data_IF_907429694196
#
_entry.id   IF_907429694196
#
_cell.length_a   1.000
_cell.length_b   1.000
_cell.length_c   1.000
_cell.angle_alpha   90.00
_cell.angle_beta   90.00
_cell.angle_gamma   90.00
#
_symmetry.space_group_name_H-M   'P 1'
#
loop_
_entity.id
_entity.type
_entity.pdbx_description
1 polymer ?
#
# COMPACT_ATOMS: atom_id res chain seq x y z
N UNK A 1 -4.97 -52.36 -24.22
CA UNK A 1 -3.52 -52.86 -24.55
C UNK A 1 -3.25 -51.77 -25.10
N UNK A 2 -1.62 -51.26 -25.04
CA UNK A 2 -0.78 -50.13 -25.18
C UNK A 2 -0.74 -50.56 -26.67
N UNK A 3 -1.14 -49.62 -28.20
CA UNK A 3 -0.47 -50.06 -29.35
C UNK A 3 1.12 -49.23 -29.62
N UNK A 4 1.55 -49.90 -29.98
CA UNK A 4 3.23 -49.52 -30.32
C UNK A 4 3.12 -47.70 -31.02
N UNK A 5 3.40 -47.06 -30.92
CA UNK A 5 3.75 -45.57 -31.88
C UNK A 5 2.81 -45.00 -32.06
N UNK A 6 1.51 -45.01 -31.24
CA UNK A 6 0.06 -44.39 -31.19
C UNK A 6 0.31 -43.92 -29.71
N UNK A 7 -0.01 -42.24 -29.42
CA UNK A 7 -0.27 -41.80 -28.16
C UNK A 7 -1.71 -42.60 -27.88
N UNK A 8 -1.71 -42.45 -26.34
CA UNK A 8 -2.60 -42.96 -25.52
C UNK A 8 -3.87 -42.50 -25.79
N UNK A 9 -4.83 -43.39 -25.83
CA UNK A 9 -6.23 -42.71 -26.56
C UNK A 9 -7.23 -42.20 -25.53
N UNK A 10 -7.35 -40.68 -25.03
CA UNK A 10 -8.17 -40.01 -24.59
C UNK A 10 -9.44 -39.71 -25.00
N UNK A 11 -10.61 -40.61 -24.14
CA UNK A 11 -11.50 -40.78 -24.59
C UNK A 11 -12.65 -39.65 -24.35
N UNK A 12 -12.15 -38.67 -25.06
CA UNK A 12 -13.05 -37.39 -25.57
C UNK A 12 -13.57 -37.57 -26.90
N UNK A 13 -14.21 -37.23 -27.09
CA UNK A 13 -15.37 -36.62 -28.15
C UNK A 13 -14.52 -35.40 -28.92
N UNK A 14 -13.38 -35.39 -29.62
CA UNK A 14 -12.96 -34.32 -30.63
C UNK A 14 -13.68 -33.62 -31.24
N UNK A 15 -13.59 -32.46 -31.69
CA UNK A 15 -14.24 -31.67 -32.55
C UNK A 15 -13.13 -32.27 -34.36
N UNK A 16 -14.65 -32.04 -35.18
CA UNK A 16 -13.80 -33.02 -36.33
C UNK A 16 -13.06 -32.65 -36.87
N UNK A 17 -12.48 -32.99 -38.26
CA UNK A 17 -11.39 -32.73 -38.96
C UNK A 17 -10.79 -31.35 -39.25
N UNK A 18 -11.74 -30.56 -39.64
CA UNK A 18 -11.94 -29.22 -40.02
C UNK A 18 -11.70 -27.65 -38.41
N UNK A 19 -11.84 -28.61 -37.80
CA UNK A 19 -11.57 -28.00 -36.44
C UNK A 19 -9.81 -28.03 -36.01
N UNK A 20 -9.51 -26.06 -35.89
CA UNK A 20 -8.02 -25.94 -35.65
C UNK A 20 -8.10 -25.62 -34.21
N UNK A 21 -7.67 -26.48 -33.69
CA UNK A 21 -7.12 -26.01 -32.28
C UNK A 21 -5.74 -24.65 -31.94
N UNK A 22 -6.49 -24.40 -30.82
CA UNK A 22 -5.36 -23.05 -30.77
C UNK A 22 -6.09 -21.50 -31.32
N UNK A 23 -5.43 -20.95 -30.25
CA UNK A 23 -6.52 -19.06 -30.56
C UNK A 23 -5.97 -18.70 -31.92
N UNK A 24 -7.02 -18.31 -32.34
CA UNK A 24 -7.02 -17.69 -33.69
C UNK A 24 -6.92 -16.35 -33.45
N UNK A 25 -6.30 -15.66 -33.54
CA UNK A 25 -5.65 -13.78 -33.60
C UNK A 25 -6.33 -13.65 -35.29
N UNK A 26 -7.96 -13.00 -35.10
CA UNK A 26 -7.87 -12.62 -36.64
C UNK A 26 -7.21 -10.97 -36.33
N UNK A 27 -6.40 -10.86 -37.59
CA UNK A 27 -5.69 -9.60 -37.68
C UNK A 27 -6.63 -8.26 -38.93
N UNK A 28 -7.44 -7.51 -37.87
CA UNK A 28 -8.13 -6.48 -38.92
C UNK A 28 -7.48 -5.57 -39.19
N UNK A 29 -5.98 -5.28 -39.44
CA UNK A 29 -4.84 -4.64 -39.60
C UNK A 29 -4.88 -4.04 -40.99
N UNK A 30 -5.79 -4.47 -42.02
CA UNK A 30 -5.64 -3.97 -43.70
C UNK A 30 -4.37 -3.65 -43.77
N UNK A 31 -3.47 -4.28 -43.52
CA UNK A 31 -1.89 -4.26 -43.88
C UNK A 31 -1.50 -2.68 -43.94
N UNK A 32 -0.18 -2.68 -44.58
CA UNK A 32 0.82 -1.59 -44.88
C UNK A 32 -0.06 -0.29 -45.27
N UNK A 33 -0.66 -0.46 -46.37
CA UNK A 33 -1.76 0.69 -46.92
C UNK A 33 -2.31 1.58 -46.03
N UNK A 34 -3.19 0.75 -44.98
CA UNK A 34 -3.86 1.38 -43.82
C UNK A 34 -3.43 1.72 -43.09
N UNK A 35 -1.90 1.14 -42.70
CA UNK A 35 -1.01 1.86 -41.41
C UNK A 35 -0.10 3.37 -41.80
N UNK A 36 -0.23 3.24 -43.49
CA UNK A 36 0.60 4.25 -43.93
C UNK A 36 -0.60 5.61 -44.40
N UNK A 37 -1.94 4.99 -45.00
CA UNK A 37 -2.73 5.57 -45.39
C UNK A 37 -3.73 6.84 -44.74
N UNK A 38 -3.59 6.45 -43.52
CA UNK A 38 -4.66 6.30 -42.32
C UNK A 38 -3.78 7.08 -41.06
N UNK A 39 -3.59 8.45 -40.50
CA UNK A 39 -4.02 9.00 -39.59
C UNK A 39 -5.05 8.45 -38.60
N UNK A 40 -4.83 7.64 -37.80
CA UNK A 40 -5.81 7.21 -37.22
C UNK A 40 -5.82 8.49 -35.87
N UNK A 41 -6.63 9.39 -36.08
CA UNK A 41 -7.07 10.14 -34.92
C UNK A 41 -7.99 9.28 -34.19
N UNK A 42 -7.21 8.83 -32.72
CA UNK A 42 -7.80 8.15 -31.76
C UNK A 42 -9.11 9.08 -31.30
N UNK A 43 -9.99 8.51 -31.89
CA UNK A 43 -11.65 8.85 -32.15
C UNK A 43 -11.98 8.70 -30.65
N UNK A 44 -12.54 9.49 -29.55
CA UNK A 44 -12.62 9.46 -28.20
C UNK A 44 -14.01 8.66 -28.24
N UNK A 45 -13.54 7.13 -27.94
CA UNK A 45 -14.52 5.93 -27.46
C UNK A 45 -15.56 6.69 -26.82
N UNK A 46 -16.60 7.04 -27.34
CA UNK A 46 -17.74 7.56 -27.05
C UNK A 46 -18.38 6.07 -26.11
N UNK A 47 -18.47 7.10 -24.48
CA UNK A 47 -17.92 6.66 -23.44
C UNK A 47 -19.35 5.12 -23.63
N UNK A 48 -18.51 4.15 -24.03
CA UNK A 48 -18.92 2.42 -23.28
C UNK A 48 -19.38 2.93 -22.25
N UNK A 49 -20.87 2.93 -22.09
CA UNK A 49 -21.46 2.57 -20.73
C UNK A 49 -20.96 1.41 -19.70
N UNK A 50 -19.91 2.61 -19.08
CA UNK A 50 -19.06 1.80 -18.30
C UNK A 50 -20.26 0.99 -16.96
N UNK A 51 -20.25 0.08 -16.81
CA UNK A 51 -20.64 -0.92 -16.11
C UNK A 51 -20.67 -0.64 -14.44
N UNK A 52 -20.67 0.40 -14.18
CA UNK A 52 -19.93 0.83 -13.37
C UNK A 52 -20.60 0.21 -11.72
N UNK A 53 -19.64 -0.80 -11.00
CA UNK A 53 -20.12 -1.43 -10.06
C UNK A 53 -21.11 -1.10 -9.30
N UNK A 54 -21.87 -1.86 -8.52
CA UNK A 54 -22.49 -1.62 -7.14
C UNK A 54 -22.18 -1.11 -6.09
N UNK A 55 -22.29 -0.33 -5.58
CA UNK A 55 -21.73 0.07 -4.21
C UNK A 55 -22.76 -0.44 -3.00
N UNK A 56 -22.13 -1.64 -2.63
CA UNK A 56 -22.74 -2.55 -1.83
C UNK A 56 -22.72 -2.34 -0.57
N UNK A 57 -21.76 -1.65 0.00
CA UNK A 57 -21.34 -0.83 1.31
C UNK A 57 -22.24 0.40 1.33
N UNK A 58 -22.43 1.45 0.54
CA UNK A 58 -23.32 2.43 0.80
C UNK A 58 -24.84 1.95 0.79
N UNK A 59 -25.14 0.77 -0.13
CA UNK A 59 -26.45 0.45 -0.08
C UNK A 59 -27.23 -0.25 0.75
N UNK A 60 -26.20 -0.99 1.44
CA UNK A 60 -26.28 -2.22 2.58
C UNK A 60 -26.67 -1.12 4.05
N UNK A 61 -25.44 0.01 4.36
CA UNK A 61 -25.60 1.03 5.13
C UNK A 61 -26.90 1.85 5.11
N UNK A 62 -27.39 2.23 3.89
CA UNK A 62 -28.72 2.77 3.62
C UNK A 62 -29.98 1.89 4.45
N UNK A 63 -30.06 0.74 3.64
CA UNK A 63 -31.19 -0.46 3.96
C UNK A 63 -31.03 -0.99 5.42
N UNK A 64 -29.68 -0.78 6.17
CA UNK A 64 -29.95 -0.83 7.55
C UNK A 64 -30.42 0.36 8.04
N UNK A 65 -30.53 1.83 7.69
CA UNK A 65 -30.90 3.11 8.12
C UNK A 65 -32.53 2.92 8.09
N UNK A 66 -32.90 2.19 6.71
CA UNK A 66 -34.71 2.04 6.44
C UNK A 66 -35.13 1.02 7.75
N UNK A 67 -34.19 0.14 8.39
CA UNK A 67 -34.82 -0.75 8.77
C UNK A 67 -34.85 -2.02 8.16
N UNK A 68 -34.54 -2.32 7.07
CA UNK A 68 -34.84 -3.64 6.43
C UNK A 68 -33.82 -4.33 6.84
N UNK A 69 -34.24 -5.83 7.37
CA UNK A 69 -33.35 -6.71 8.15
C UNK A 69 -33.44 -8.26 7.22
N UNK A 70 -34.41 -8.58 6.31
CA UNK A 70 -34.50 -9.71 5.66
C UNK A 70 -33.51 -9.91 3.96
N UNK A 71 -32.70 -10.79 3.92
CA UNK A 71 -32.68 -10.73 2.38
C UNK A 71 -33.44 -10.48 1.20
N UNK A 72 -34.50 -10.61 1.29
CA UNK A 72 -35.15 -10.26 0.31
C UNK A 72 -35.97 -8.59 0.19
N UNK A 73 -35.66 -8.27 1.06
CA UNK A 73 -35.75 -7.33 1.48
C UNK A 73 -35.03 -5.79 0.96
N UNK A 74 -33.48 -6.46 1.18
CA UNK A 74 -32.53 -5.80 0.75
C UNK A 74 -32.05 -5.73 -0.94
N UNK A 75 -32.96 -6.79 -1.43
CA UNK A 75 -32.91 -6.90 -2.42
C UNK A 75 -34.06 -6.27 -3.59
N UNK A 76 -34.90 -6.04 -2.68
CA UNK A 76 -35.84 -4.88 -3.14
C UNK A 76 -35.79 -3.61 -3.10
N UNK A 77 -34.48 -3.06 -2.19
CA UNK A 77 -33.62 -2.18 -1.87
C UNK A 77 -32.69 -1.51 -2.64
N UNK A 78 -32.05 -2.91 -2.73
CA UNK A 78 -31.03 -2.50 -4.39
C UNK A 78 -31.84 -2.15 -5.94
N UNK A 79 -33.24 -3.15 -6.06
CA UNK A 79 -34.16 -2.52 -7.53
C UNK A 79 -34.46 -1.34 -7.20
N UNK A 80 -34.49 -0.64 -5.90
CA UNK A 80 -34.86 0.69 -5.81
C UNK A 80 -34.17 1.81 -5.53
N UNK A 81 -32.79 1.34 -5.08
CA UNK A 81 -32.00 2.66 -5.63
C UNK A 81 -30.32 2.09 -5.53
N UNK A 82 -30.74 2.01 -6.42
CA UNK A 82 -29.18 1.68 -7.54
C UNK A 82 -28.11 2.68 -7.67
N UNK A 83 -27.33 2.74 -6.74
CA UNK A 83 -25.83 3.50 -6.25
C UNK A 83 -24.48 2.80 -6.81
N UNK A 84 -24.09 3.62 -7.88
CA UNK A 84 -22.85 2.52 -8.33
C UNK A 84 -22.01 3.43 -7.94
N UNK A 85 -20.59 2.72 -8.00
CA UNK A 85 -19.32 3.43 -7.64
C UNK A 85 -19.01 4.20 -9.23
N UNK A 86 -18.64 5.32 -8.55
CA UNK A 86 -17.71 6.08 -9.74
C UNK A 86 -16.60 5.27 -9.96
N UNK A 87 -16.20 5.55 -11.19
CA UNK A 87 -15.14 4.79 -11.71
C UNK A 87 -13.97 5.73 -10.87
N UNK A 88 -13.40 5.13 -10.06
CA UNK A 88 -12.37 5.75 -9.03
C UNK A 88 -11.70 6.61 -9.42
N UNK A 89 -10.97 7.55 -9.36
CA UNK A 89 -9.76 8.32 -9.95
C UNK A 89 -8.67 7.41 -9.74
N UNK A 90 -8.32 6.94 -9.32
CA UNK A 90 -7.18 5.85 -9.75
C UNK A 90 -7.61 4.89 -11.09
N UNK A 91 -7.69 5.23 -11.77
CA UNK A 91 -7.59 5.61 -13.23
C UNK A 91 -6.18 5.75 -12.95
N UNK A 92 -4.75 4.94 -13.01
CA UNK A 92 -3.75 5.21 -12.83
C UNK A 92 -3.10 6.02 -14.29
N UNK A 93 -3.85 6.18 -15.03
CA UNK A 93 -3.71 7.05 -16.19
C UNK A 93 -4.46 7.95 -16.32
N UNK A 94 -4.36 8.87 -15.40
CA UNK A 94 -5.43 10.38 -15.90
C UNK A 94 -4.65 10.37 -17.60
N UNK A 95 -6.61 9.90 -18.18
CA UNK A 95 -6.48 10.03 -19.82
C UNK A 95 -5.94 11.09 -20.18
N UNK A 96 -5.76 12.54 -19.85
CA UNK A 96 -5.32 13.20 -20.13
C UNK A 96 -3.38 13.55 -19.67
N UNK A 97 -2.83 13.88 -21.07
CA UNK A 97 -1.90 14.58 -20.03
C UNK A 97 -1.85 15.59 -19.11
N UNK A 98 -1.14 15.34 -18.32
CA UNK A 98 -0.80 16.66 -17.27
C UNK A 98 -0.78 17.81 -18.03
N UNK A 99 -1.86 19.06 -17.40
CA UNK A 99 -1.46 20.13 -18.38
C UNK A 99 0.19 20.97 -17.72
N UNK A 100 0.60 21.34 -18.73
CA UNK A 100 1.99 22.07 -19.24
C UNK A 100 1.43 23.09 -19.45
N UNK A 101 2.32 24.22 -18.69
CA UNK A 101 1.99 25.44 -18.99
C UNK A 101 3.08 25.68 -20.31
N UNK A 102 2.37 26.95 -20.75
CA UNK A 102 2.95 26.96 -22.32
C UNK A 102 4.09 27.43 -22.25
N UNK A 103 5.29 28.29 -21.55
CA UNK A 103 6.78 28.45 -21.15
C UNK A 103 7.60 27.33 -20.68
N UNK A 104 6.73 25.97 -20.46
CA UNK A 104 7.71 24.74 -20.19
C UNK A 104 8.43 24.50 -21.17
N UNK A 105 9.83 24.58 -21.21
CA UNK A 105 10.65 23.68 -22.11
C UNK A 105 11.30 22.43 -21.46
N UNK A 106 10.66 21.50 -22.82
CA UNK A 106 11.12 19.75 -22.52
C UNK A 106 12.16 19.61 -22.89
N UNK A 107 13.20 18.93 -21.96
CA UNK A 107 14.76 18.56 -22.27
C UNK A 107 15.53 19.04 -20.89
N UNK A 108 16.06 17.85 -20.93
CA UNK A 108 17.01 18.42 -19.77
C UNK A 108 18.31 19.85 -19.34
N UNK A 109 17.97 20.96 -18.85
CA UNK A 109 18.26 21.95 -18.55
C UNK A 109 20.19 21.69 -18.46
N UNK A 110 21.23 22.87 -18.85
CA UNK A 110 22.12 22.37 -18.78
C UNK A 110 22.79 22.46 -17.86
N UNK A 111 23.33 21.32 -17.31
CA UNK A 111 23.54 21.47 -16.01
C UNK A 111 24.34 22.32 -15.57
N UNK A 112 24.71 22.92 -14.56
CA UNK A 112 25.30 24.52 -13.59
C UNK A 112 26.44 24.29 -13.75
N UNK A 113 27.58 24.75 -13.99
CA UNK A 113 28.92 24.40 -13.60
C UNK A 113 28.78 24.68 -12.36
N UNK A 114 29.88 23.48 -11.74
CA UNK A 114 29.76 23.77 -10.60
C UNK A 114 30.65 24.47 -10.18
N UNK A 115 30.07 25.60 -8.82
CA UNK A 115 30.22 26.97 -8.62
C UNK A 115 31.66 26.67 -8.04
N UNK A 116 32.86 27.11 -8.80
CA UNK A 116 33.66 27.23 -8.95
C UNK A 116 34.28 27.99 -7.62
N UNK A 117 33.77 29.02 -7.21
CA UNK A 117 33.91 29.96 -6.32
C UNK A 117 33.98 29.08 -4.72
N UNK A 118 32.83 27.74 -4.61
CA UNK A 118 32.50 27.31 -3.69
C UNK A 118 33.89 26.09 -3.37
N UNK A 119 34.24 25.87 -4.31
CA UNK A 119 35.58 24.71 -4.49
C UNK A 119 37.01 25.45 -4.21
N UNK A 120 37.23 26.91 -4.54
CA UNK A 120 38.37 27.65 -3.90
C UNK A 120 38.14 28.40 -2.36
N UNK A 121 36.69 28.32 -2.15
CA UNK A 121 36.62 28.45 -0.70
C UNK A 121 36.60 27.25 0.17
N UNK A 122 36.72 25.97 -0.34
CA UNK A 122 36.51 24.53 0.50
C UNK A 122 34.92 24.74 1.02
N UNK A 123 34.03 24.94 0.52
CA UNK A 123 32.80 25.02 1.32
C UNK A 123 32.23 23.64 1.37
N UNK A 124 32.40 22.78 0.30
CA UNK A 124 32.01 21.17 0.23
C UNK A 124 32.88 20.55 1.16
N UNK A 125 34.25 20.95 1.75
CA UNK A 125 34.91 20.25 2.85
C UNK A 125 34.05 20.91 4.17
N UNK A 126 33.59 22.14 4.18
CA UNK A 126 33.75 22.53 5.95
C UNK A 126 32.14 21.76 6.13
N UNK A 127 31.42 21.69 4.96
CA UNK A 127 30.07 21.08 4.72
C UNK A 127 30.23 19.63 5.40
N UNK A 128 30.91 18.76 5.31
CA UNK A 128 31.27 17.84 5.14
C UNK A 128 31.44 17.25 6.72
N UNK A 129 32.95 18.04 6.77
CA UNK A 129 33.16 17.88 8.60
C UNK A 129 32.02 18.43 9.54
N UNK A 130 31.16 18.85 9.25
CA UNK A 130 30.27 19.04 9.79
C UNK A 130 29.31 18.10 9.67
N UNK A 131 28.88 17.63 9.02
CA UNK A 131 28.00 16.42 8.70
C UNK A 131 28.80 15.46 9.24
N UNK A 132 30.39 15.26 9.37
CA UNK A 132 30.98 14.36 10.56
C UNK A 132 30.39 14.39 11.84
N UNK A 133 30.94 15.72 12.37
CA UNK A 133 30.65 16.35 13.63
C UNK A 133 29.32 15.94 13.97
N UNK A 134 28.24 16.24 13.21
CA UNK A 134 26.59 16.31 13.85
C UNK A 134 26.56 14.05 13.72
N UNK A 135 27.05 13.76 12.64
CA UNK A 135 26.87 12.10 12.85
C UNK A 135 27.71 11.57 14.10
N UNK A 136 28.67 12.05 14.38
CA UNK A 136 29.62 11.81 15.83
C UNK A 136 28.89 12.19 17.26
N UNK A 137 28.10 13.31 16.99
CA UNK A 137 27.49 13.46 18.50
C UNK A 137 26.08 12.95 18.51
N UNK A 138 25.39 12.34 17.21
CA UNK A 138 24.28 11.79 17.40
C UNK A 138 24.98 10.16 18.12
N UNK A 139 25.44 9.77 17.53
CA UNK A 139 26.72 8.37 18.12
C UNK A 139 26.88 8.26 19.18
N UNK A 140 26.91 9.57 19.65
CA UNK A 140 27.28 9.58 21.34
C UNK A 140 25.94 9.46 22.01
N UNK A 141 25.08 10.55 21.80
CA UNK A 141 23.71 10.43 22.31
C UNK A 141 23.13 9.26 22.31
N UNK A 142 23.06 8.52 21.36
CA UNK A 142 22.79 7.23 21.53
C UNK A 142 23.60 6.14 22.14
N UNK A 143 24.64 6.19 22.08
CA UNK A 143 25.38 5.48 23.05
C UNK A 143 25.36 5.92 24.60
N UNK A 144 24.98 7.08 25.21
CA UNK A 144 24.84 7.80 26.02
C UNK A 144 23.64 7.25 26.86
N UNK A 145 22.45 7.35 26.16
CA UNK A 145 21.21 6.47 26.07
C UNK A 145 20.78 5.43 26.51
N UNK A 146 21.82 4.19 26.64
CA UNK A 146 22.25 3.04 26.11
C UNK A 146 22.76 2.96 27.22
N UNK A 147 23.48 3.64 27.85
CA UNK A 147 24.77 3.57 29.02
C UNK A 147 23.71 3.94 30.17
N UNK A 148 22.78 4.68 30.62
CA UNK A 148 22.09 5.01 31.22
C UNK A 148 20.80 4.22 32.05
N UNK A 149 20.48 3.01 31.29
CA UNK A 149 19.88 2.19 31.93
C UNK A 149 20.32 1.20 32.11
N UNK A 150 21.44 1.23 33.50
CA UNK A 150 21.57 -0.63 34.14
C UNK A 150 20.22 -0.35 35.05
N UNK A 151 19.74 -1.48 34.92
CA UNK A 151 18.79 -2.07 35.17
C UNK A 151 19.15 -2.44 36.70
N UNK A 152 18.22 -1.68 37.88
CA UNK A 152 18.15 -1.63 39.13
C UNK A 152 18.00 -3.65 39.54
N UNK A 153 19.14 -4.17 40.24
CA UNK A 153 18.68 -5.20 40.57
C UNK A 153 17.93 -5.50 41.61
N UNK A 154 16.95 -6.71 41.86
CA UNK A 154 15.84 -7.07 42.78
C UNK A 154 16.48 -6.40 44.16
N UNK A 155 18.13 -6.31 44.37
CA UNK A 155 18.56 -5.94 45.80
C UNK A 155 18.35 -4.78 46.14
N UNK A 156 18.88 -4.33 44.87
CA UNK A 156 18.77 -2.40 45.17
C UNK A 156 17.72 -1.64 45.17
N UNK A 157 16.37 -2.71 44.33
CA UNK A 157 14.93 -2.17 44.68
C UNK A 157 15.10 -2.27 46.07
N UNK A 158 15.20 -3.24 47.00
CA UNK A 158 14.27 -3.68 47.90
C UNK A 158 15.42 -2.41 49.34
N UNK A 159 16.66 -1.99 48.69
CA UNK A 159 17.24 -1.02 49.14
C UNK A 159 16.62 0.23 49.49
N UNK A 160 16.15 0.71 48.29
CA UNK A 160 15.59 1.99 47.82
C UNK A 160 14.33 1.69 48.61
N UNK A 161 13.65 0.85 48.39
CA UNK A 161 11.88 0.67 49.06
C UNK A 161 12.11 -0.31 50.42
N UNK A 162 12.52 0.20 51.73
CA UNK A 162 12.39 -1.03 53.01
C UNK A 162 11.01 -1.58 53.00
N UNK A 163 10.82 -3.11 53.04
CA UNK A 163 9.25 -3.21 53.50
C UNK A 163 8.93 -2.53 55.06
N UNK A 164 7.72 -2.38 54.98
CA UNK A 164 7.48 -1.57 56.43
C UNK A 164 7.92 -2.83 57.52
N UNK A 165 8.88 -2.39 58.83
CA UNK A 165 8.00 -3.20 59.64
C UNK A 165 7.07 -3.82 59.95
N UNK A 166 6.94 -5.39 59.79
CA UNK A 166 5.38 -5.48 60.27
C UNK A 166 5.57 -5.47 61.86
N UNK A 167 4.29 -5.33 61.61
CA UNK A 167 3.86 -5.17 63.45
C UNK A 167 3.60 -6.83 64.16
N UNK A 168 4.80 -6.83 64.59
CA UNK A 168 4.82 -8.69 65.32
C UNK A 168 3.65 -8.74 66.20
N UNK A 169 2.36 -8.82 66.24
CA UNK A 169 1.62 -8.68 67.34
C UNK A 169 2.41 -10.08 67.82
N UNK A 170 3.13 -9.78 69.03
CA UNK A 170 2.91 -11.01 69.83
C UNK A 170 2.35 -11.38 71.06
N UNK A 171 1.80 -12.68 70.92
CA UNK A 171 0.25 -12.94 71.28
C UNK A 171 0.80 -12.44 73.20
N UNK A 172 -0.05 -11.84 73.81
CA UNK A 172 0.23 -11.50 75.09
C UNK A 172 -0.85 -12.35 75.90
N UNK A 173 -1.07 -12.94 77.06
CA UNK A 173 -1.88 -13.20 77.94
C UNK A 173 -2.68 -11.80 78.22
N UNK A 174 -3.83 -11.67 78.62
CA UNK A 174 -4.53 -10.45 78.85
C UNK A 174 -4.59 -10.16 80.34
N UNK A 175 -4.28 -10.84 80.97
CA UNK A 175 -4.32 -11.12 83.08
C UNK A 175 -3.25 -9.85 83.43
N UNK A 176 -2.16 -9.87 81.84
CA UNK A 176 -0.99 -8.80 82.10
C UNK A 176 -1.04 -7.52 81.82
N UNK A 177 -2.23 -7.09 81.22
CA UNK A 177 -2.19 -5.76 81.19
C UNK A 177 -2.85 -4.87 82.14
N UNK A 178 -1.41 -4.07 82.68
CA UNK A 178 -1.92 -3.79 83.82
C UNK A 178 -3.08 -2.10 83.69
N UNK A 179 -4.00 -2.08 84.44
CA UNK A 179 -5.08 -1.23 84.55
C UNK A 179 -4.30 0.38 84.62
#
# INVERSE_FOLDING_TARGET
QAELGKPLRNCYTLPGLDFSYGLYIERADGGVPEAIGHWNTIKPRTNLAQNMPRDFITMNRGALKAGYTTAREFNLYYKAKDIRRKEDEYSRFKRSPPHVPADRTYGVPARPSTPLFDILQHKYKELWMEQQRARTAALRLEKTKVKMKVRDTRTTLLRKNPVPPKEESFWHLPRLEKV
#
